data_IF_125745625105
#
_entry.id   IF_125745625105
#
_cell.length_a   1.000
_cell.length_b   1.000
_cell.length_c   1.000
_cell.angle_alpha   90.00
_cell.angle_beta   90.00
_cell.angle_gamma   90.00
#
_symmetry.space_group_name_H-M   'P 1'
#
loop_
_entity.id
_entity.type
_entity.pdbx_description
1 polymer ?
#
# COMPACT_ATOMS: atom_id res chain seq x y z
N UNK A 1 -2.65 -2.31 7.13
CA UNK A 1 -1.73 -1.29 7.16
C UNK A 1 -2.71 0.11 7.51
N UNK A 2 -2.75 0.11 5.95
CA UNK A 2 -3.14 1.71 5.34
C UNK A 2 -4.59 2.34 6.26
N UNK A 3 -5.54 1.15 6.39
CA UNK A 3 -6.09 1.60 7.54
C UNK A 3 -6.09 2.50 8.56
N UNK A 4 -5.05 1.65 9.09
CA UNK A 4 -4.48 2.14 10.63
C UNK A 4 -3.67 2.83 10.58
N UNK A 5 -2.96 3.59 8.73
CA UNK A 5 -2.43 4.58 9.26
C UNK A 5 -3.17 5.93 8.66
N UNK A 6 -4.60 5.84 8.27
CA UNK A 6 -5.78 6.13 8.08
C UNK A 6 -5.98 6.85 9.76
N UNK A 7 -6.34 5.86 10.98
CA UNK A 7 -6.36 5.97 11.63
C UNK A 7 -5.96 7.02 12.63
N UNK A 8 -4.70 6.53 12.46
CA UNK A 8 -3.43 6.97 13.21
C UNK A 8 -3.33 8.55 12.94
N UNK A 9 -3.17 8.82 11.57
CA UNK A 9 -3.36 10.22 10.98
C UNK A 9 -3.93 11.21 11.51
N UNK A 10 -5.50 10.59 11.33
CA UNK A 10 -6.78 11.33 12.14
C UNK A 10 -6.09 11.87 13.86
N UNK A 11 -5.76 10.55 14.49
CA UNK A 11 -5.71 10.98 15.91
C UNK A 11 -4.58 11.71 16.11
N UNK A 12 -3.72 11.58 15.10
CA UNK A 12 -2.73 12.24 15.44
C UNK A 12 -2.90 14.28 15.11
N UNK A 13 -3.67 14.15 13.77
CA UNK A 13 -4.43 15.51 13.28
C UNK A 13 -5.68 15.88 14.92
N UNK A 14 -6.47 15.55 15.41
CA UNK A 14 -6.84 15.97 16.48
C UNK A 14 -5.74 16.09 17.60
N UNK A 15 -4.90 15.53 18.41
CA UNK A 15 -4.22 15.68 18.78
C UNK A 15 -2.91 17.18 18.42
N UNK A 16 -3.12 17.30 17.41
CA UNK A 16 -2.52 18.74 17.23
C UNK A 16 -3.47 19.53 16.52
N UNK A 17 -4.58 19.56 17.22
CA UNK A 17 -5.90 20.84 17.17
C UNK A 17 -6.23 21.17 15.78
N UNK A 18 -5.71 19.61 15.07
CA UNK A 18 -6.85 19.72 13.38
C UNK A 18 -8.02 19.79 13.76
N UNK A 19 -8.25 19.79 12.47
CA UNK A 19 -10.29 19.11 11.97
C UNK A 19 -10.29 18.29 11.34
N UNK A 20 -11.18 17.57 11.30
CA UNK A 20 -11.57 16.29 10.40
C UNK A 20 -12.08 16.73 8.63
N UNK A 21 -12.97 17.81 9.29
CA UNK A 21 -13.94 18.85 8.30
C UNK A 21 -13.31 20.01 7.00
N UNK A 22 -11.32 20.23 7.69
CA UNK A 22 -10.93 20.57 6.61
C UNK A 22 -10.12 20.01 5.46
N UNK A 23 -10.54 18.32 5.75
CA UNK A 23 -10.15 17.26 4.57
C UNK A 23 -11.07 17.27 3.56
N UNK A 24 -12.23 18.01 3.46
CA UNK A 24 -13.50 18.66 3.01
C UNK A 24 -13.04 19.50 1.85
N UNK A 25 -11.82 20.20 2.22
CA UNK A 25 -11.65 21.55 1.14
C UNK A 25 -10.36 21.35 0.33
N UNK A 26 -10.19 20.43 0.82
CA UNK A 26 -8.35 19.05 -0.08
C UNK A 26 -9.15 19.00 -1.58
N UNK A 27 -8.81 19.51 -2.58
CA UNK A 27 -8.62 19.45 -3.98
C UNK A 27 -8.10 17.91 -4.65
N UNK A 28 -8.21 16.87 -4.02
CA UNK A 28 -7.79 15.90 -4.50
C UNK A 28 -8.27 15.35 -5.73
N UNK A 29 -7.28 15.53 -6.91
CA UNK A 29 -7.69 15.19 -8.58
C UNK A 29 -7.36 13.70 -8.40
N UNK A 30 -8.47 13.00 -8.92
CA UNK A 30 -9.31 11.89 -9.17
C UNK A 30 -8.54 10.86 -7.96
N UNK A 31 -8.94 11.03 -7.18
CA UNK A 31 -9.07 10.16 -5.46
C UNK A 31 -10.28 8.53 -6.12
N UNK A 32 -11.26 8.87 -6.93
CA UNK A 32 -11.89 7.31 -7.19
C UNK A 32 -10.39 6.49 -8.38
N UNK A 33 -9.55 6.86 -8.69
CA UNK A 33 -8.57 6.45 -9.29
C UNK A 33 -7.40 5.21 -8.09
N UNK A 34 -7.41 5.86 -6.80
CA UNK A 34 -6.83 4.58 -5.81
C UNK A 34 -8.31 4.53 -5.41
N UNK A 35 -9.70 4.00 -5.17
CA UNK A 35 -10.73 3.22 -5.35
C UNK A 35 -10.29 2.76 -6.34
N UNK A 36 -10.65 2.78 -7.09
CA UNK A 36 -10.32 1.52 -7.89
C UNK A 36 -9.22 0.81 -8.59
N UNK A 37 -8.09 1.43 -8.19
CA UNK A 37 -6.69 0.80 -7.91
C UNK A 37 -7.07 -0.70 -6.69
N UNK A 38 -7.57 -0.02 -5.54
CA UNK A 38 -7.58 -1.39 -4.57
C UNK A 38 -8.54 -1.83 -4.92
N UNK A 39 -10.03 -1.61 -5.82
CA UNK A 39 -11.00 -2.77 -6.17
C UNK A 39 -10.44 -3.68 -6.98
N UNK A 40 -9.80 -3.40 -7.93
CA UNK A 40 -9.19 -4.46 -8.54
C UNK A 40 -7.98 -5.44 -7.61
N UNK A 41 -6.92 -4.92 -7.01
CA UNK A 41 -6.22 -5.17 -5.93
C UNK A 41 -7.34 -7.00 -5.27
N UNK A 42 -8.14 -6.03 -4.73
CA UNK A 42 -9.64 -6.70 -3.63
C UNK A 42 -10.02 -7.77 -4.47
N UNK A 43 -10.54 -7.44 -5.63
CA UNK A 43 -11.13 -8.88 -7.16
C UNK A 43 -9.84 -9.85 -6.97
N UNK A 44 -8.91 -9.51 -7.45
CA UNK A 44 -7.34 -10.35 -7.65
C UNK A 44 -7.61 -11.38 -6.72
N UNK A 45 -7.33 -10.74 -5.18
CA UNK A 45 -7.04 -11.79 -4.09
C UNK A 45 -8.08 -12.52 -3.96
N UNK A 46 -9.60 -12.32 -4.14
CA UNK A 46 -10.43 -12.80 -3.71
C UNK A 46 -10.71 -13.93 -5.02
N UNK A 47 -10.34 -13.79 -6.46
CA UNK A 47 -10.03 -14.71 -7.31
C UNK A 47 -8.87 -15.78 -6.97
N UNK A 48 -7.87 -15.23 -6.48
CA UNK A 48 -6.94 -16.22 -6.32
C UNK A 48 -7.04 -17.24 -4.84
N UNK A 49 -8.05 -16.87 -3.87
CA UNK A 49 -8.57 -17.51 -2.78
C UNK A 49 -9.63 -18.52 -3.00
N UNK A 50 -10.39 -17.95 -3.88
CA UNK A 50 -11.12 -18.70 -5.17
C UNK A 50 -10.30 -19.95 -5.33
N UNK A 51 -9.26 -19.90 -6.02
CA UNK A 51 -8.50 -21.39 -6.88
C UNK A 51 -9.29 -20.60 -8.30
N UNK A 52 -9.91 -19.64 -8.65
CA UNK A 52 -10.29 -19.48 -9.75
C UNK A 52 -8.81 -18.66 -10.67
N UNK A 53 -8.30 -17.92 -10.36
CA UNK A 53 -6.62 -17.33 -10.76
C UNK A 53 -5.31 -18.09 -9.83
N UNK A 54 -4.63 -17.84 -10.72
CA UNK A 54 -3.26 -18.16 -10.36
C UNK A 54 -2.30 -16.84 -10.81
N UNK A 55 -1.26 -16.77 -10.13
CA UNK A 55 -0.27 -15.99 -10.15
C UNK A 55 -0.06 -16.10 -11.20
N UNK A 56 0.16 -14.85 -12.84
CA UNK A 56 0.52 -15.19 -14.09
C UNK A 56 0.06 -13.95 -14.78
N UNK A 57 -0.08 -14.41 -16.07
CA UNK A 57 -0.22 -13.04 -16.96
C UNK A 57 -1.49 -12.13 -16.97
N UNK A 58 -1.72 -12.85 -16.58
CA UNK A 58 -3.46 -12.06 -16.58
C UNK A 58 -3.53 -10.79 -15.51
N UNK A 59 -3.30 -11.47 -13.84
CA UNK A 59 -2.62 -11.30 -13.03
C UNK A 59 -1.88 -9.76 -13.09
N UNK A 60 -0.61 -10.24 -13.59
CA UNK A 60 -0.06 -9.19 -13.54
C UNK A 60 -0.09 -8.07 -14.85
N UNK A 61 -1.00 -8.04 -15.33
CA UNK A 61 -1.71 -7.19 -16.44
C UNK A 61 -2.62 -6.21 -15.31
N UNK A 62 -3.32 -6.75 -14.75
CA UNK A 62 -4.41 -6.13 -13.66
C UNK A 62 -3.34 -5.37 -12.52
N UNK A 63 -2.52 -5.95 -12.10
CA UNK A 63 -1.45 -5.45 -11.02
C UNK A 63 -0.61 -4.00 -12.16
N UNK A 64 -0.62 -3.95 -12.64
CA UNK A 64 0.12 -3.08 -14.32
C UNK A 64 -1.05 -2.05 -13.97
N UNK A 65 -1.91 -2.41 -14.72
CA UNK A 65 -3.17 -1.55 -14.03
C UNK A 65 -3.57 -0.93 -13.02
N UNK A 66 -3.35 -1.73 -12.01
CA UNK A 66 -3.91 -1.14 -10.66
C UNK A 66 -2.92 0.20 -10.62
N UNK A 67 -1.34 -0.55 -10.66
CA UNK A 67 -0.19 0.57 -10.41
C UNK A 67 -0.20 1.54 -11.10
N UNK A 68 -0.73 2.00 -12.40
CA UNK A 68 -0.78 2.67 -13.39
C UNK A 68 -1.81 3.89 -12.90
N UNK A 69 -3.15 3.09 -12.42
CA UNK A 69 -4.30 3.61 -11.53
C UNK A 69 -3.80 4.67 -10.38
N UNK A 70 -2.91 4.55 -9.77
CA UNK A 70 -2.24 4.38 -8.26
C UNK A 70 -1.69 5.72 -8.90
N UNK A 71 -0.28 5.10 -9.81
CA UNK A 71 0.67 6.88 -10.38
C UNK A 71 0.00 7.77 -10.64
N UNK A 72 -1.42 7.47 -11.71
CA UNK A 72 -1.94 9.00 -12.19
C UNK A 72 -2.21 9.66 -11.26
N UNK A 73 -2.86 8.91 -10.21
CA UNK A 73 -3.35 9.75 -9.09
C UNK A 73 -2.23 10.75 -8.37
N UNK A 74 -1.15 9.98 -7.99
CA UNK A 74 0.29 10.42 -7.53
C UNK A 74 0.71 11.55 -8.09
N UNK A 75 0.33 11.22 -9.22
CA UNK A 75 1.15 12.28 -10.71
C UNK A 75 0.28 13.65 -10.87
N UNK A 76 -1.22 13.49 -10.38
CA UNK A 76 -2.12 14.18 -10.79
C UNK A 76 -1.76 15.09 -9.63
N UNK A 77 -1.32 14.68 -8.34
CA UNK A 77 -1.55 15.97 -7.08
C UNK A 77 0.07 16.11 -6.57
N UNK A 78 1.47 15.55 -7.73
CA UNK A 78 2.41 15.45 -7.38
C UNK A 78 3.02 17.24 -6.82
N UNK A 79 2.24 17.88 -6.67
CA UNK A 79 2.53 19.22 -5.66
C UNK A 79 2.50 19.33 -4.72
N UNK A 80 1.76 18.23 -4.10
CA UNK A 80 1.79 17.70 -2.74
C UNK A 80 3.13 16.97 -2.18
N UNK A 81 4.09 17.09 -1.27
CA UNK A 81 5.08 16.63 -1.08
C UNK A 81 4.71 15.10 -0.38
N UNK A 82 3.68 15.08 0.63
CA UNK A 82 3.21 13.83 1.06
C UNK A 82 2.94 12.89 0.15
N UNK A 83 1.84 13.35 -0.56
CA UNK A 83 1.86 12.55 -1.67
C UNK A 83 2.97 12.10 -2.96
N UNK A 84 3.79 12.88 -2.93
CA UNK A 84 4.95 12.08 -3.41
C UNK A 84 5.59 11.04 -3.03
N UNK A 85 5.83 11.39 -1.56
CA UNK A 85 6.69 10.55 -0.24
C UNK A 85 5.61 9.44 -0.40
N UNK A 86 4.39 9.50 -0.48
CA UNK A 86 3.13 8.14 -0.61
C UNK A 86 3.66 7.54 -1.87
N UNK A 87 3.78 8.10 -2.92
CA UNK A 87 4.04 7.92 -4.68
C UNK A 87 5.22 7.33 -4.29
N UNK A 88 6.81 7.26 -3.78
CA UNK A 88 7.54 6.60 -3.58
C UNK A 88 7.99 5.22 -2.98
N UNK A 89 7.09 5.16 -1.72
CA UNK A 89 7.12 3.96 -1.44
C UNK A 89 6.10 2.83 -2.09
N UNK A 90 5.22 3.60 -2.77
CA UNK A 90 4.37 2.63 -3.95
C UNK A 90 5.10 2.16 -4.61
N UNK A 91 6.65 3.20 -5.23
CA UNK A 91 7.35 2.64 -6.69
C UNK A 91 7.76 1.74 -6.08
N UNK A 92 8.52 1.63 -4.55
CA UNK A 92 9.29 0.70 -4.02
C UNK A 92 8.90 -0.65 -4.01
N UNK A 93 7.54 -0.96 -3.61
CA UNK A 93 6.88 -1.88 -3.62
C UNK A 93 6.63 -2.67 -5.47
N UNK A 94 5.90 -1.63 -6.01
CA UNK A 94 6.19 -1.71 -8.01
C UNK A 94 7.42 -2.18 -8.58
N UNK A 95 8.85 -2.14 -7.57
CA UNK A 95 10.26 -2.49 -8.08
C UNK A 95 9.97 -4.21 -7.55
N UNK A 96 9.75 -3.77 -6.58
CA UNK A 96 10.28 -5.21 -5.95
C UNK A 96 8.88 -6.43 -6.76
N UNK A 97 7.67 -5.69 -6.73
CA UNK A 97 6.68 -6.88 -7.39
C UNK A 97 6.82 -7.24 -8.66
N UNK A 98 6.86 -6.72 -9.73
CA UNK A 98 7.38 -6.30 -11.13
C UNK A 98 8.50 -7.12 -11.36
N UNK A 99 10.34 -6.76 -10.54
CA UNK A 99 10.59 -7.71 -10.83
C UNK A 99 11.13 -9.00 -10.23
N UNK A 100 9.71 -10.10 -9.61
CA UNK A 100 9.56 -10.75 -9.18
C UNK A 100 8.35 -11.46 -10.33
N UNK A 101 8.17 -11.07 -11.27
CA UNK A 101 6.97 -11.62 -12.17
C UNK A 101 5.90 -11.13 -11.80
N UNK A 102 5.50 -9.53 -11.46
CA UNK A 102 4.14 -9.75 -10.61
C UNK A 102 3.39 -10.52 -9.31
N UNK A 103 4.25 -10.78 -8.81
CA UNK A 103 4.41 -10.89 -7.04
C UNK A 103 5.38 -10.81 -5.98
N UNK A 104 4.38 -10.52 -4.74
CA UNK A 104 5.44 -9.44 -3.98
C UNK A 104 6.33 -10.82 -3.28
N UNK A 105 7.50 -10.56 -3.04
CA UNK A 105 8.41 -11.28 -2.36
C UNK A 105 7.82 -11.55 -1.21
N UNK A 106 7.57 -12.75 -0.22
CA UNK A 106 7.34 -11.92 1.21
C UNK A 106 8.50 -13.35 1.90
N UNK A 107 8.91 -12.30 3.63
CA UNK A 107 9.99 -13.54 4.00
C UNK A 107 9.63 -14.62 4.76
N UNK A 108 9.62 -15.72 4.93
CA UNK A 108 9.16 -16.52 5.69
C UNK A 108 9.67 -16.17 6.83
N UNK A 109 10.79 -16.00 7.35
CA UNK A 109 10.96 -15.62 8.64
C UNK A 109 9.94 -14.90 9.74
N UNK A 110 9.54 -13.49 8.79
CA UNK A 110 8.54 -12.28 8.98
C UNK A 110 7.15 -13.68 8.89
N UNK A 111 6.89 -14.17 8.23
CA UNK A 111 5.75 -14.93 8.75
C UNK A 111 5.41 -15.85 9.69
N UNK A 112 6.38 -16.65 10.13
CA UNK A 112 6.71 -17.35 11.38
C UNK A 112 6.80 -16.48 12.38
N UNK A 113 7.41 -15.02 12.35
CA UNK A 113 6.97 -14.92 13.17
C UNK A 113 5.85 -14.30 14.03
N UNK A 114 4.77 -13.77 13.19
CA UNK A 114 3.53 -13.59 13.69
C UNK A 114 2.53 -14.49 13.42
N UNK A 115 3.10 -16.18 13.66
CA UNK A 115 2.37 -17.48 12.80
C UNK A 115 1.20 -17.64 12.26
N UNK A 116 1.84 -16.93 10.44
CA UNK A 116 1.42 -17.33 9.66
C UNK A 116 1.85 -18.02 8.82
N UNK A 117 1.16 -19.15 8.10
CA UNK A 117 1.26 -19.98 7.09
C UNK A 117 2.69 -18.82 5.55
N UNK A 118 3.03 -20.61 5.22
CA UNK A 118 4.23 -20.43 4.38
C UNK A 118 3.24 -20.12 2.84
N UNK A 119 2.47 -21.22 2.93
CA UNK A 119 1.52 -21.20 1.75
C UNK A 119 0.84 -19.79 1.34
N UNK A 120 1.60 -18.86 1.01
CA UNK A 120 1.10 -17.41 0.27
C UNK A 120 0.71 -17.13 -0.99
N UNK A 121 0.67 -18.22 -1.17
CA UNK A 121 -0.03 -18.58 -3.18
C UNK A 121 -1.18 -18.75 -3.38
N UNK A 122 -1.98 -18.85 -1.88
CA UNK A 122 -3.44 -19.35 -2.32
C UNK A 122 -4.09 -17.80 -1.30
N UNK A 123 -2.92 -17.25 -0.93
CA UNK A 123 -3.64 -15.45 -0.05
C UNK A 123 -3.25 -14.26 -0.93
N UNK A 124 -3.06 -14.38 -2.42
CA UNK A 124 -2.96 -13.49 -2.75
C UNK A 124 -1.65 -13.34 -3.52
N UNK A 125 -1.43 -12.14 -4.36
CA UNK A 125 -0.42 -12.49 -5.49
C UNK A 125 1.30 -12.00 -4.92
N UNK A 126 1.26 -13.49 -3.88
CA UNK A 126 2.73 -13.36 -2.99
C UNK A 126 3.29 -14.87 -3.30
N UNK A 127 4.73 -14.34 -3.40
CA UNK A 127 5.60 -15.65 -3.33
C UNK A 127 6.99 -15.60 -2.00
N UNK A 128 7.42 -16.51 -1.39
CA UNK A 128 8.19 -16.43 -0.70
C UNK A 128 9.97 -15.97 -1.47
N UNK A 129 10.14 -15.21 -0.35
CA UNK A 129 11.96 -15.11 -0.89
C UNK A 129 12.70 -16.34 -0.72
N UNK A 130 13.36 -16.44 -1.61
CA UNK A 130 14.44 -17.16 -2.27
C UNK A 130 15.60 -17.05 -2.88
N UNK A 131 16.70 -17.60 -3.61
CA UNK A 131 17.86 -17.15 -3.86
C UNK A 131 17.63 -16.44 -5.23
N UNK A 132 16.56 -16.90 -6.04
CA UNK A 132 16.42 -15.98 -7.26
C UNK A 132 15.77 -15.02 -7.29
N UNK A 133 15.33 -14.69 -5.62
CA UNK A 133 14.42 -12.93 -5.63
C UNK A 133 14.94 -11.97 -6.29
N UNK A 134 14.71 -11.15 -6.97
CA UNK A 134 15.28 -10.12 -7.00
C UNK A 134 14.82 -9.03 -5.85
N UNK A 135 15.39 -8.23 -5.42
CA UNK A 135 15.07 -6.78 -4.69
C UNK A 135 14.21 -7.14 -3.33
N UNK A 136 14.80 -8.50 -2.70
CA UNK A 136 14.20 -9.22 -1.62
C UNK A 136 14.16 -8.23 -0.83
N UNK A 137 14.77 -7.59 -0.23
CA UNK A 137 15.17 -6.28 0.86
C UNK A 137 13.88 -5.78 0.98
N UNK A 138 13.09 -4.99 -0.20
CA UNK A 138 12.29 -4.29 -0.81
C UNK A 138 11.03 -5.18 -0.64
N UNK A 139 10.72 -6.66 -0.40
CA UNK A 139 9.76 -7.16 -0.40
C UNK A 139 8.93 -7.15 1.15
N UNK A 140 8.50 -7.92 1.43
CA UNK A 140 7.40 -8.28 2.63
C UNK A 140 8.18 -8.39 3.64
N UNK A 141 8.96 -8.10 4.96
CA UNK A 141 10.35 -8.55 5.42
C UNK A 141 10.13 -7.92 6.89
N UNK A 142 9.07 -7.02 7.24
CA UNK A 142 8.98 -7.03 8.51
C UNK A 142 7.62 -6.89 8.89
N UNK A 143 7.84 -8.19 10.14
CA UNK A 143 6.58 -8.70 11.09
C UNK A 143 6.02 -7.16 11.85
N UNK A 144 4.48 -7.13 11.78
CA UNK A 144 3.94 -6.04 12.74
C UNK A 144 3.08 -7.22 13.79
N UNK A 145 2.83 -7.35 15.03
CA UNK A 145 2.04 -7.81 15.24
C UNK A 145 1.01 -7.24 16.90
N UNK A 146 1.36 -5.95 16.95
CA UNK A 146 0.78 -5.25 18.07
C UNK A 146 -0.58 -4.65 17.81
N UNK A 147 -0.55 -4.09 16.85
CA UNK A 147 -1.83 -3.81 16.49
C UNK A 147 -3.15 -4.74 15.36
N UNK A 148 -2.49 -6.06 15.37
CA UNK A 148 -3.15 -6.64 14.18
C UNK A 148 -1.60 -7.58 13.90
N UNK A 149 -1.63 -8.58 12.94
CA UNK A 149 -0.80 -9.66 12.46
C UNK A 149 -1.15 -9.25 11.26
N UNK A 150 0.56 -8.58 10.55
CA UNK A 150 1.05 -8.54 8.97
C UNK A 150 2.27 -8.33 8.66
N UNK A 151 2.92 -8.56 7.88
CA UNK A 151 4.23 -8.75 7.29
C UNK A 151 3.93 -7.34 6.33
N UNK A 152 5.05 -6.42 6.57
CA UNK A 152 4.72 -5.07 5.19
C UNK A 152 6.08 -4.99 5.08
N UNK A 153 6.44 -4.43 3.84
CA UNK A 153 7.51 -4.08 3.21
C UNK A 153 7.52 -2.66 3.61
N UNK A 154 9.52 -1.78 3.45
CA UNK A 154 9.59 -0.85 3.37
C UNK A 154 9.22 0.39 2.96
N UNK A 155 8.45 0.15 1.20
CA UNK A 155 7.78 0.38 0.84
C UNK A 155 6.31 0.90 1.08
N UNK A 156 5.94 0.12 2.06
CA UNK A 156 4.60 0.13 2.81
C UNK A 156 4.71 1.06 4.04
N UNK A 157 5.97 0.72 4.87
CA UNK A 157 5.79 1.85 5.76
C UNK A 157 6.33 3.68 5.16
N UNK A 158 6.73 3.93 3.95
CA UNK A 158 7.09 4.92 3.46
C UNK A 158 6.04 6.00 2.98
N UNK A 159 4.64 4.80 2.41
CA UNK A 159 3.62 5.02 2.02
C UNK A 159 2.77 5.03 2.98
N UNK A 160 2.53 4.43 4.39
CA UNK A 160 2.25 4.96 5.13
C UNK A 160 2.15 5.97 6.24
N UNK A 161 3.54 6.55 6.03
CA UNK A 161 3.79 7.89 6.44
C UNK A 161 3.40 9.10 5.40
N UNK A 162 3.96 8.92 4.56
CA UNK A 162 3.75 10.02 3.11
C UNK A 162 1.44 10.07 3.66
N UNK A 163 0.97 9.09 4.32
CA UNK A 163 -0.72 9.45 3.99
C UNK A 163 -0.64 9.70 5.51
N UNK A 164 -0.07 9.36 6.74
CA UNK A 164 -0.12 10.13 7.85
C UNK A 164 -0.03 11.50 7.86
N UNK A 165 1.44 12.12 7.34
CA UNK A 165 1.87 12.97 7.38
C UNK A 165 0.53 14.18 6.32
N UNK A 166 -0.36 13.19 5.03
CA UNK A 166 -0.79 14.13 4.50
C UNK A 166 -2.16 14.40 5.22
N UNK A 167 -2.57 13.83 6.00
CA UNK A 167 -3.81 13.44 6.90
C UNK A 167 -3.52 15.13 7.93
N UNK A 168 -2.52 14.45 8.70
CA UNK A 168 -1.90 15.30 10.00
C UNK A 168 -1.91 16.81 9.12
N UNK A 169 -1.50 16.97 8.21
CA UNK A 169 -1.37 18.49 7.58
C UNK A 169 -2.09 19.06 7.17
N UNK A 170 -2.84 18.38 6.29
CA UNK A 170 -4.38 18.65 5.86
C UNK A 170 -5.45 19.05 6.89
N UNK A 171 -5.69 18.26 7.76
CA UNK A 171 -6.65 18.26 9.03
C UNK A 171 -5.83 19.92 9.92
N UNK A 172 -5.12 20.16 9.88
CA UNK A 172 -4.10 21.64 10.15
C UNK A 172 -4.42 22.57 9.94
N UNK A 173 -4.45 22.41 8.52
CA UNK A 173 -4.74 23.70 7.39
C UNK A 173 -5.86 24.25 7.93
N UNK A 174 -5.68 25.40 8.20
CA UNK A 174 -6.69 26.11 8.45
C UNK A 174 -7.46 26.60 7.13
N UNK A 175 -8.70 26.39 6.67
CA UNK A 175 -9.07 27.27 5.97
C UNK A 175 -9.38 28.38 6.04
N UNK A 176 -8.45 29.18 5.84
CA UNK A 176 -8.75 30.95 5.69
C UNK A 176 -9.71 30.64 4.72
N UNK A 177 -11.29 31.22 5.16
CA UNK A 177 -12.31 31.56 4.17
C UNK A 177 -12.33 33.28 4.22
#
# INVERSE_FOLDING_TARGET
MFVLAIIFGVIIGYILKGRLSNLESMELKGIYLIGFGFAIEFVIILLIRKNIFTAGINTLFLDILMYLLIFTFIFLNRKNRYIVIMGIGFMLNALAIFSNGGTMPVSTSALKAIGFSTNVHTEGLYTLINANTNLSFLGDTIPIDFIGRFVVSLGDIISAIGLILFIVTSMRKSVLK
#
